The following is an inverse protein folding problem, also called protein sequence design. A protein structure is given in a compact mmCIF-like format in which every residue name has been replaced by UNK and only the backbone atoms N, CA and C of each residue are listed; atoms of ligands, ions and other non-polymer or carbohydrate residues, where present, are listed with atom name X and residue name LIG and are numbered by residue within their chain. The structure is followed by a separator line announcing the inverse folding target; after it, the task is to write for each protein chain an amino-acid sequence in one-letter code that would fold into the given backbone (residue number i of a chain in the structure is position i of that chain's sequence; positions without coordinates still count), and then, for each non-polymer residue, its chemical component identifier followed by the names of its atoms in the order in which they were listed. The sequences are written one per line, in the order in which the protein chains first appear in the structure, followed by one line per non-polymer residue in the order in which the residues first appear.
data_IF_392168100442
#
_entry.id   IF_392168100442
#
_cell.length_a   1.000
_cell.length_b   1.000
_cell.length_c   1.000
_cell.angle_alpha   90.00
_cell.angle_beta   90.00
_cell.angle_gamma   90.00
#
_symmetry.space_group_name_H-M   'P 1'
#
loop_
_entity.id
_entity.type
_entity.pdbx_description
1 polymer ?
#
# COMPACT_ATOMS: atom_id res chain seq x y z
N UNK A 1 -6.68 -1.27 20.07
CA UNK A 1 -6.68 -1.78 19.11
C UNK A 1 -6.22 -3.51 19.13
N UNK A 2 -6.96 -3.49 18.10
CA UNK A 2 -6.58 -5.07 17.57
C UNK A 2 -6.09 -5.58 16.34
N UNK A 3 -5.35 -6.39 16.38
CA UNK A 3 -4.71 -6.95 14.92
C UNK A 3 -4.96 -8.05 15.02
N UNK A 4 -5.58 -8.74 13.81
CA UNK A 4 -5.48 -9.76 12.91
C UNK A 4 -4.41 -10.16 11.99
N UNK A 5 -3.78 -11.44 11.95
CA UNK A 5 -3.79 -12.17 11.20
C UNK A 5 -4.34 -13.38 10.37
N UNK A 6 -4.46 -13.06 9.17
CA UNK A 6 -5.14 -13.79 8.33
C UNK A 6 -4.53 -14.84 7.25
N UNK A 7 -4.31 -15.67 7.40
CA UNK A 7 -3.11 -17.43 6.72
C UNK A 7 -3.92 -17.73 5.61
N UNK A 8 -4.50 -17.21 4.53
CA UNK A 8 -4.48 -18.19 3.25
C UNK A 8 -3.65 -18.70 2.92
N UNK A 9 -4.31 -20.17 2.58
CA UNK A 9 -3.26 -20.74 1.79
C UNK A 9 -3.77 -20.85 0.44
N UNK A 10 -3.16 -20.60 -0.08
CA UNK A 10 -3.44 -20.90 -1.73
C UNK A 10 -3.06 -21.98 -2.30
N UNK A 11 -4.23 -22.79 -2.74
CA UNK A 11 -3.92 -24.33 -3.57
C UNK A 11 -4.21 -23.98 -4.53
N UNK A 12 -2.44 -23.92 -5.91
CA UNK A 12 -2.63 -23.82 -6.49
C UNK A 12 -2.90 -24.87 -7.63
N UNK A 13 -3.77 -24.87 -8.13
CA UNK A 13 -4.31 -25.94 -8.93
C UNK A 13 -3.25 -26.60 -10.34
N UNK A 14 -2.44 -26.03 -10.36
CA UNK A 14 -1.51 -26.12 -11.71
C UNK A 14 0.15 -25.69 -11.41
N UNK A 15 0.76 -26.18 -12.05
CA UNK A 15 1.57 -25.82 -12.98
C UNK A 15 2.26 -24.56 -12.86
N UNK A 16 3.46 -24.94 -11.57
CA UNK A 16 4.46 -23.48 -11.44
C UNK A 16 3.75 -22.77 -10.48
N UNK A 17 2.45 -22.82 -10.24
CA UNK A 17 1.90 -21.61 -9.34
C UNK A 17 2.93 -22.35 -7.45
N UNK A 18 3.38 -20.77 -7.32
CA UNK A 18 3.50 -21.57 -5.78
C UNK A 18 2.18 -21.47 -4.55
N UNK A 19 2.72 -22.20 -4.01
CA UNK A 19 2.05 -22.82 -2.77
C UNK A 19 2.42 -22.64 -1.55
N UNK A 20 2.70 -20.91 -1.39
CA UNK A 20 3.32 -20.31 -0.36
C UNK A 20 2.29 -19.90 0.62
N UNK A 21 2.35 -20.05 1.80
CA UNK A 21 1.33 -19.44 2.27
C UNK A 21 1.52 -17.67 2.00
N UNK A 22 0.03 -16.93 2.06
CA UNK A 22 0.26 -15.38 1.93
C UNK A 22 -0.42 -15.17 2.98
N UNK A 23 0.18 -14.01 3.92
CA UNK A 23 -0.23 -13.66 4.90
C UNK A 23 -0.80 -12.50 5.08
N UNK A 24 -2.20 -12.54 5.43
CA UNK A 24 -2.81 -10.86 5.33
C UNK A 24 -2.76 -10.20 6.71
N UNK A 25 -2.16 -9.20 7.09
CA UNK A 25 -1.75 -8.38 8.51
C UNK A 25 -2.87 -7.54 8.19
N UNK A 26 -3.92 -7.28 9.13
CA UNK A 26 -5.31 -6.47 9.29
C UNK A 26 -4.69 -6.36 10.84
N UNK A 27 -5.20 -4.84 11.14
CA UNK A 27 -5.45 -4.03 12.33
C UNK A 27 -6.51 -2.89 12.14
N UNK A 28 -7.33 -2.84 13.64
CA UNK A 28 -8.46 -2.36 13.43
C UNK A 28 -8.43 -0.96 14.23
N UNK A 29 -8.74 0.39 14.04
CA UNK A 29 -8.81 1.09 15.51
C UNK A 29 -9.71 1.03 16.28
N UNK A 30 -9.87 1.79 17.27
CA UNK A 30 -10.87 1.20 18.63
C UNK A 30 -12.46 1.22 18.40
N UNK A 31 -12.80 2.51 16.82
CA UNK A 31 -13.48 2.58 16.59
C UNK A 31 -14.56 1.52 15.66
N UNK A 32 -13.59 0.69 15.15
CA UNK A 32 -13.67 -0.63 14.29
C UNK A 32 -13.51 -0.76 12.89
N UNK A 33 -12.95 0.37 12.74
CA UNK A 33 -12.34 1.13 11.30
C UNK A 33 -10.95 0.14 11.09
N UNK A 34 -10.94 -0.16 9.52
CA UNK A 34 -9.24 -0.91 9.62
C UNK A 34 -8.17 0.35 9.48
N UNK A 35 -7.35 -0.16 10.14
CA UNK A 35 -5.97 0.65 10.33
C UNK A 35 -4.89 0.33 8.98
N UNK A 36 -4.99 -1.17 8.83
CA UNK A 36 -4.45 -1.58 7.94
C UNK A 36 -4.44 -2.30 7.13
N UNK A 37 -3.92 -3.02 6.05
CA UNK A 37 -4.21 -4.24 5.34
C UNK A 37 -2.96 -4.37 4.81
N UNK A 38 -2.32 -5.12 4.92
CA UNK A 38 -1.10 -5.54 4.57
C UNK A 38 -0.51 -7.06 3.79
N UNK A 39 -0.34 -7.46 3.18
CA UNK A 39 -0.01 -8.42 2.22
C UNK A 39 1.75 -8.88 2.11
N UNK A 40 1.82 -10.12 3.17
CA UNK A 40 2.89 -10.67 3.46
C UNK A 40 2.98 -12.12 2.52
N UNK A 41 4.53 -12.82 1.99
CA UNK A 41 4.65 -13.85 1.22
C UNK A 41 6.04 -14.26 1.65
N UNK A 42 6.28 -15.24 2.08
CA UNK A 42 7.68 -15.73 3.14
C UNK A 42 8.35 -14.59 3.72
N UNK A 43 7.43 -14.68 4.43
CA UNK A 43 8.39 -12.68 5.64
C UNK A 43 8.42 -11.64 5.10
N UNK A 44 8.05 -11.52 3.67
CA UNK A 44 8.45 -10.55 2.90
C UNK A 44 7.28 -9.46 2.48
N UNK A 45 7.28 -8.24 2.55
CA UNK A 45 6.04 -7.81 2.19
C UNK A 45 5.76 -7.70 0.27
N UNK A 46 4.72 -8.54 0.37
CA UNK A 46 4.65 -8.77 -1.04
C UNK A 46 3.08 -8.63 -1.89
N UNK A 47 2.63 -7.57 -2.25
CA UNK A 47 1.39 -7.33 -2.92
C UNK A 47 0.92 -6.14 -2.18
N UNK A 48 0.00 -5.63 -2.17
CA UNK A 48 -0.95 -4.44 -1.82
C UNK A 48 -0.80 -3.98 -0.10
N UNK A 49 -0.35 -2.94 -0.22
CA UNK A 49 -0.03 -2.50 1.45
C UNK A 49 -1.00 -0.90 1.55
N UNK A 50 -1.96 -1.31 2.15
CA UNK A 50 -2.87 -0.10 2.45
C UNK A 50 -2.82 0.52 3.58
N UNK A 51 -3.23 1.68 4.30
CA UNK A 51 -3.63 1.69 5.43
C UNK A 51 -4.51 3.39 5.46
N UNK A 52 -4.76 3.42 6.12
CA UNK A 52 -6.17 4.48 7.07
C UNK A 52 -5.93 5.25 7.66
N UNK A 53 -6.31 6.35 7.35
CA UNK A 53 -6.98 7.27 9.02
C UNK A 53 -8.11 7.29 9.61
N UNK A 54 -8.24 7.22 10.82
CA UNK A 54 -9.26 6.48 11.77
C UNK A 54 -10.74 6.83 11.00
N UNK A 55 -11.24 7.72 10.06
CA UNK A 55 -12.27 8.25 9.91
C UNK A 55 -12.77 6.92 8.55
N UNK A 56 -11.78 6.79 8.16
CA UNK A 56 -12.13 5.51 7.63
C UNK A 56 -11.72 5.76 6.30
N UNK A 57 -11.32 6.94 5.76
CA UNK A 57 -10.36 6.81 4.59
C UNK A 57 -8.58 5.91 4.26
N UNK A 58 -8.48 6.39 3.21
CA UNK A 58 -7.21 5.66 2.66
C UNK A 58 -6.31 6.85 2.77
N UNK A 59 -4.83 6.17 3.74
CA UNK A 59 -3.92 7.19 3.77
C UNK A 59 -2.60 6.68 2.62
N UNK A 60 -2.74 5.88 2.94
CA UNK A 60 -1.39 5.72 1.75
C UNK A 60 -1.49 4.01 1.10
N UNK A 61 -1.29 3.60 0.22
CA UNK A 61 -1.67 2.59 -0.92
C UNK A 61 -0.68 2.90 -1.76
N UNK A 62 -0.05 1.36 -1.91
CA UNK A 62 0.92 0.78 -2.92
C UNK A 62 1.36 -0.86 -2.63
N UNK A 63 2.08 -1.07 -3.58
CA UNK A 63 2.71 -2.15 -3.54
C UNK A 63 4.06 -2.61 -3.27
N UNK A 64 4.09 -3.85 -2.82
CA UNK A 64 5.91 -4.71 -2.66
C UNK A 64 5.77 -5.65 -3.67
N UNK A 65 6.75 -5.96 -4.23
CA UNK A 65 7.53 -7.25 -4.92
C UNK A 65 8.48 -7.77 -3.67
N UNK A 66 8.48 -8.45 -3.24
CA UNK A 66 9.60 -9.35 -2.49
C UNK A 66 10.40 -8.61 -1.81
N UNK A 67 9.56 -8.01 -1.04
CA UNK A 67 9.99 -6.77 0.10
C UNK A 67 10.40 -4.77 -0.22
N UNK A 68 10.39 -5.05 -1.71
CA UNK A 68 10.78 -4.07 -2.57
C UNK A 68 9.40 -3.10 -2.71
N UNK A 69 9.76 -1.87 -2.87
CA UNK A 69 8.77 -0.60 -3.07
C UNK A 69 8.61 -0.53 -4.41
N UNK A 70 7.58 -1.10 -5.50
CA UNK A 70 7.33 -0.74 -6.51
C UNK A 70 6.27 -0.19 -7.36
N UNK A 71 6.05 0.64 -8.02
CA UNK A 71 4.75 0.61 -9.05
C UNK A 71 4.31 2.03 -8.15
N UNK A 72 2.78 2.21 -8.70
CA UNK A 72 2.58 3.64 -8.05
C UNK A 72 2.10 3.33 -6.93
N UNK A 73 2.63 4.40 -5.81
CA UNK A 73 2.11 4.80 -4.57
C UNK A 73 1.52 5.87 -4.44
N UNK A 74 0.52 6.00 -3.78
CA UNK A 74 -0.34 7.19 -3.63
C UNK A 74 -0.42 7.28 -1.73
N UNK A 75 -0.42 8.67 -1.30
CA UNK A 75 -0.82 8.98 -0.14
C UNK A 75 -1.74 10.38 -0.29
N UNK A 76 -3.08 10.49 0.72
CA UNK A 76 -4.21 11.16 0.40
C UNK A 76 -4.27 12.25 1.69
N UNK A 77 -4.89 13.00 2.20
CA UNK A 77 -5.25 14.10 2.99
C UNK A 77 -6.28 12.94 3.68
N UNK A 78 -6.62 13.82 4.51
CA UNK A 78 -7.82 13.12 5.93
C UNK A 78 -9.03 12.99 4.85
N UNK A 79 -9.23 14.24 3.99
CA UNK A 79 -10.22 14.67 3.23
C UNK A 79 -10.70 13.50 2.16
N UNK A 80 -9.96 12.76 2.15
CA UNK A 80 -9.69 11.83 0.70
C UNK A 80 -8.86 11.92 -0.70
N UNK A 81 -8.56 13.78 -0.57
CA UNK A 81 -7.84 14.40 -1.60
C UNK A 81 -6.52 13.37 -1.47
N UNK A 82 -6.59 13.09 -2.94
CA UNK A 82 -4.75 12.75 -2.88
C UNK A 82 -3.77 14.29 -2.74
N UNK A 83 -2.78 13.37 -1.93
CA UNK A 83 -1.48 14.56 -1.52
C UNK A 83 -0.56 13.92 -2.35
N UNK A 84 0.00 12.80 -2.29
CA UNK A 84 1.18 12.88 -3.24
C UNK A 84 1.01 11.47 -4.10
N UNK A 85 1.79 11.45 -5.16
CA UNK A 85 1.48 10.13 -6.22
C UNK A 85 2.45 10.44 -7.05
N UNK A 86 2.78 9.08 -7.30
CA UNK A 86 4.02 8.97 -8.26
C UNK A 86 4.86 6.77 -7.93
N UNK A 87 5.71 6.82 -8.82
CA UNK A 87 6.44 5.82 -9.08
C UNK A 87 7.11 4.86 -8.15
N UNK A 88 7.57 4.25 -7.41
CA UNK A 88 8.72 4.04 -6.63
C UNK A 88 9.47 2.67 -7.73
N UNK A 89 10.48 2.47 -7.95
CA UNK A 89 11.51 1.54 -8.69
C UNK A 89 12.29 1.12 -7.54
N UNK A 90 12.99 -0.13 -7.10
CA UNK A 90 13.95 -0.71 -5.96
C UNK A 90 13.59 0.62 -4.76
N UNK A 91 12.59 0.75 -4.14
CA UNK A 91 12.28 1.76 -3.21
C UNK A 91 12.89 2.64 -3.00
N UNK A 92 13.18 3.48 -4.26
CA UNK A 92 13.33 4.72 -4.98
C UNK A 92 12.29 5.60 -5.34
N UNK A 93 12.06 6.81 -5.35
CA UNK A 93 11.35 7.69 -6.32
C UNK A 93 11.63 7.75 -7.70
N UNK A 94 10.74 7.78 -8.72
CA UNK A 94 11.26 7.42 -10.31
C UNK A 94 9.77 8.12 -10.70
N UNK A 95 10.29 8.80 -11.80
CA UNK A 95 9.69 9.72 -13.21
C UNK A 95 9.31 10.56 -11.87
N UNK A 96 7.79 11.18 -13.39
CA UNK A 96 7.34 12.15 -11.94
C UNK A 96 6.23 12.09 -11.18
N UNK A 97 6.65 12.73 -10.20
CA UNK A 97 5.78 12.57 -8.49
C UNK A 97 5.01 13.88 -8.26
N UNK A 98 3.88 13.80 -8.18
CA UNK A 98 2.80 15.51 -8.02
C UNK A 98 2.51 15.24 -6.61
N UNK A 99 2.57 16.34 -6.09
CA UNK A 99 1.82 17.07 -5.13
C UNK A 99 0.78 18.13 -5.03
N UNK A 100 0.30 17.83 -4.42
CA UNK A 100 -1.23 17.94 -4.07
C UNK A 100 -1.44 19.41 -3.22
N UNK A 101 -2.41 19.72 -3.01
CA UNK A 101 -3.22 20.68 -1.94
C UNK A 101 -4.49 19.99 -1.52
N UNK A 102 -4.83 20.37 -0.47
CA UNK A 102 -5.82 19.75 0.07
C UNK A 102 -7.26 20.25 -0.38
N UNK A 103 -6.86 21.17 -1.50
CA UNK A 103 -8.23 21.38 -2.30
C UNK A 103 -8.05 20.60 -3.74
N UNK A 104 -7.16 19.81 -3.87
CA UNK A 104 -6.87 18.69 -5.14
C UNK A 104 -6.05 19.87 -6.39
N UNK A 105 -5.99 20.62 -5.62
CA UNK A 105 -5.14 21.40 -7.22
C UNK A 105 -3.59 21.17 -6.93
N UNK A 106 -2.73 21.39 -7.85
CA UNK A 106 -1.61 20.78 -7.73
C UNK A 106 -0.54 21.56 -7.83
N UNK A 107 0.32 21.26 -5.92
CA UNK A 107 1.19 21.72 -5.53
C UNK A 107 2.62 22.08 -5.97
N UNK A 108 3.13 20.89 -6.49
CA UNK A 108 4.47 20.75 -7.16
C UNK A 108 4.61 19.73 -7.68
N UNK A 109 5.43 19.74 -9.08
CA UNK A 109 5.50 18.15 -9.50
C UNK A 109 7.18 18.52 -9.70
N UNK A 110 7.52 17.09 -9.45
CA UNK A 110 8.98 16.82 -9.07
C UNK A 110 9.40 15.94 -9.96
N UNK A 111 10.25 16.20 -11.05
CA UNK A 111 10.91 14.40 -11.58
C UNK A 111 12.27 13.78 -11.18
N UNK A 112 11.99 12.88 -10.78
CA UNK A 112 13.36 11.67 -10.44
C UNK A 112 13.93 10.71 -11.50
N UNK A 113 14.76 10.49 -11.06
CA UNK A 113 15.74 9.59 -12.27
C UNK A 113 14.67 7.93 -12.34
N UNK A 114 15.02 8.43 -13.61
CA UNK A 114 13.85 7.06 -14.00
C UNK A 114 14.50 5.51 -13.53
#
# INVERSE_FOLDING_TARGET
MRRYLSLLLFIGLAWGQSTDPVIIDEAFFDNGNIKHQRFYKDGKADGKWTHYYKNGNIWIEGNYNNGIQVGLWTTYYKNGQEWTKGNYKNNERSGAWIFYNEDGTVYEEKEYSP
#
